data_IF_642782822744
#
_entry.id   IF_642782822744
#
_cell.length_a   1.000
_cell.length_b   1.000
_cell.length_c   1.000
_cell.angle_alpha   90.00
_cell.angle_beta   90.00
_cell.angle_gamma   90.00
#
_symmetry.space_group_name_H-M   'P 1'
#
loop_
_entity.id
_entity.type
_entity.pdbx_description
1 polymer ?
#
# COMPACT_ATOMS: atom_id res chain seq x y z
N UNK A 1 -0.86 4.47 16.71
CA UNK A 1 -2.01 5.75 16.69
C UNK A 1 -2.13 5.63 15.03
N UNK A 2 -3.52 5.68 14.38
CA UNK A 2 -3.62 5.62 13.37
C UNK A 2 -4.05 6.38 12.50
N UNK A 3 -3.70 6.94 11.75
CA UNK A 3 -3.87 8.19 10.50
C UNK A 3 -5.38 8.30 10.31
N UNK A 4 -5.99 9.42 10.31
CA UNK A 4 -7.44 9.68 9.89
C UNK A 4 -7.34 10.93 8.81
N UNK A 5 -7.31 10.56 7.27
CA UNK A 5 -7.36 11.27 6.36
C UNK A 5 -8.72 12.11 6.08
N UNK A 6 -9.49 13.44 6.21
CA UNK A 6 -10.14 14.13 5.90
C UNK A 6 -10.06 14.90 4.72
N UNK A 7 -10.95 14.69 3.85
CA UNK A 7 -10.77 15.84 2.70
C UNK A 7 -12.24 16.58 2.91
N UNK A 8 -11.30 18.08 2.71
CA UNK A 8 -12.18 18.97 2.77
C UNK A 8 -13.41 19.05 3.80
N UNK A 9 -13.19 18.75 4.76
CA UNK A 9 -13.53 18.36 6.07
C UNK A 9 -13.15 18.70 7.57
N UNK A 10 -14.09 18.69 8.73
CA UNK A 10 -13.78 19.20 9.94
C UNK A 10 -13.78 17.92 10.76
N UNK A 11 -12.87 18.14 11.67
CA UNK A 11 -12.75 16.82 12.30
C UNK A 11 -13.49 16.66 13.19
N UNK A 12 -14.11 14.95 12.51
CA UNK A 12 -15.53 14.79 13.72
C UNK A 12 -15.46 15.14 15.46
N UNK A 13 -16.87 14.90 15.92
CA UNK A 13 -16.81 14.69 17.33
C UNK A 13 -16.57 13.27 17.50
N UNK A 14 -15.61 13.59 19.00
CA UNK A 14 -15.69 11.88 19.75
C UNK A 14 -16.61 10.85 19.52
N UNK A 15 -18.20 11.23 19.69
CA UNK A 15 -18.42 9.87 19.37
C UNK A 15 -18.98 9.34 17.86
N UNK A 16 -18.57 9.51 16.88
CA UNK A 16 -18.01 9.31 15.45
C UNK A 16 -17.67 7.97 15.48
N UNK A 17 -16.91 7.47 16.45
CA UNK A 17 -16.32 6.33 16.27
C UNK A 17 -16.03 5.59 17.76
N UNK A 18 -17.43 5.78 18.26
CA UNK A 18 -17.88 4.93 19.42
C UNK A 18 -18.86 4.09 19.00
N UNK A 19 -17.81 2.80 19.78
CA UNK A 19 -18.80 0.97 19.07
C UNK A 19 -19.37 0.85 19.89
N UNK A 20 -20.51 0.98 20.58
CA UNK A 20 -21.22 0.78 21.30
C UNK A 20 -20.98 -1.00 21.59
N UNK A 21 -20.73 -1.91 20.83
CA UNK A 21 -20.38 -3.33 20.88
C UNK A 21 -19.44 -3.99 21.72
N UNK A 22 -18.69 -2.70 21.66
CA UNK A 22 -17.26 -3.24 22.43
C UNK A 22 -16.74 -2.17 23.58
N UNK A 23 -18.28 -1.16 23.65
CA UNK A 23 -18.25 -0.06 24.69
C UNK A 23 -16.65 1.21 24.31
N UNK A 24 -16.48 0.94 23.46
CA UNK A 24 -14.53 1.70 23.41
C UNK A 24 -14.66 2.54 22.19
N UNK A 25 -13.79 3.16 22.54
CA UNK A 25 -13.63 4.43 21.78
C UNK A 25 -12.34 5.10 21.22
N UNK A 26 -11.40 4.35 19.80
CA UNK A 26 -10.51 4.86 19.43
C UNK A 26 -10.54 6.34 19.05
N UNK A 27 -10.98 7.12 19.05
CA UNK A 27 -11.19 8.39 19.14
C UNK A 27 -9.76 8.71 19.23
N UNK A 28 -9.36 8.66 20.65
CA UNK A 28 -7.74 8.75 21.50
C UNK A 28 -6.92 8.20 20.54
N UNK A 29 -6.79 6.82 19.88
CA UNK A 29 -5.52 6.33 18.93
C UNK A 29 -5.71 6.78 17.50
N UNK A 30 -6.18 7.83 17.11
CA UNK A 30 -6.44 8.39 15.64
C UNK A 30 -5.75 9.77 16.33
N UNK A 31 -5.30 9.89 15.19
CA UNK A 31 -4.72 11.30 14.62
C UNK A 31 -4.86 12.04 12.75
N UNK A 32 -5.77 12.94 13.21
CA UNK A 32 -6.51 13.61 12.26
C UNK A 32 -5.66 14.60 11.27
N UNK A 33 -5.89 14.19 10.27
CA UNK A 33 -5.14 15.39 8.85
C UNK A 33 -6.02 15.77 8.34
N UNK A 34 -6.14 17.09 7.75
CA UNK A 34 -7.50 17.67 6.68
C UNK A 34 -6.32 17.76 5.65
N UNK A 35 -6.91 17.30 4.71
CA UNK A 35 -6.30 17.60 3.22
C UNK A 35 -7.42 18.06 1.60
N UNK A 36 -7.22 18.04 1.06
CA UNK A 36 -7.47 18.68 -0.24
C UNK A 36 -8.23 17.57 -1.32
N UNK A 37 -7.38 16.61 -1.25
CA UNK A 37 -7.78 15.50 -2.04
C UNK A 37 -7.02 14.15 -1.62
N UNK A 38 -7.06 13.23 -2.38
CA UNK A 38 -6.19 12.32 -1.99
C UNK A 38 -5.12 11.88 -2.33
N UNK A 39 -4.80 12.92 -3.66
CA UNK A 39 -3.34 13.33 -3.67
C UNK A 39 -2.14 13.28 -2.68
N UNK A 40 -2.86 14.54 -1.99
CA UNK A 40 -2.45 14.49 -0.83
C UNK A 40 -2.07 13.76 0.11
N UNK A 41 -2.93 12.84 0.72
CA UNK A 41 -3.01 11.82 1.06
C UNK A 41 -1.79 10.68 0.82
N UNK A 42 -1.05 10.62 -0.61
CA UNK A 42 -0.43 9.53 -0.84
C UNK A 42 0.71 10.52 -0.59
N UNK A 43 0.96 11.90 -0.66
CA UNK A 43 2.20 12.55 -0.26
C UNK A 43 2.73 12.78 0.99
N UNK A 44 1.15 12.60 1.83
CA UNK A 44 1.87 12.35 3.48
C UNK A 44 2.23 10.73 3.85
N UNK A 45 1.63 10.02 3.46
CA UNK A 45 2.20 8.35 3.56
C UNK A 45 3.40 7.81 3.02
N UNK A 46 3.97 9.30 1.47
CA UNK A 46 5.15 9.15 1.33
C UNK A 46 6.41 9.43 2.37
N UNK A 47 5.70 10.59 3.13
CA UNK A 47 6.47 11.06 3.79
C UNK A 47 6.68 10.89 5.33
N UNK A 48 5.74 9.69 5.51
CA UNK A 48 5.91 9.09 6.96
C UNK A 48 6.64 7.95 7.05
N UNK A 49 7.82 8.38 7.80
CA UNK A 49 8.62 7.11 7.87
C UNK A 49 8.43 5.78 9.27
N UNK A 50 7.19 4.91 8.97
CA UNK A 50 6.76 4.18 9.82
C UNK A 50 7.60 2.47 9.78
N UNK A 51 7.52 1.98 11.06
CA UNK A 51 8.17 0.71 11.50
C UNK A 51 7.16 -0.31 10.75
N UNK A 52 6.07 0.20 10.43
CA UNK A 52 5.34 -1.27 9.56
C UNK A 52 4.31 -0.44 8.74
N UNK A 53 3.86 -0.96 7.76
CA UNK A 53 2.97 -0.49 7.01
C UNK A 53 1.44 0.40 7.58
N UNK A 54 1.35 1.63 7.28
CA UNK A 54 0.04 2.57 7.65
C UNK A 54 -0.83 2.00 7.46
N UNK A 55 -1.51 1.48 8.37
CA UNK A 55 -3.23 1.75 8.20
C UNK A 55 -4.03 2.56 8.51
N UNK A 56 -4.72 3.56 7.43
CA UNK A 56 -5.58 4.67 7.90
C UNK A 56 -7.13 4.57 7.26
N UNK A 57 -7.53 5.53 7.72
CA UNK A 57 -9.08 5.77 7.64
C UNK A 57 -8.91 6.83 6.84
N UNK A 58 -9.79 7.10 5.99
CA UNK A 58 -10.29 8.37 4.85
C UNK A 58 -11.82 8.75 5.16
N UNK A 59 -12.15 9.87 5.65
CA UNK A 59 -13.42 10.55 5.93
C UNK A 59 -13.50 11.44 4.08
N UNK A 60 -14.31 11.13 3.07
CA UNK A 60 -14.75 11.98 2.25
C UNK A 60 -15.51 12.96 2.84
N UNK A 61 -16.08 13.44 1.62
CA UNK A 61 -16.83 14.72 1.66
C UNK A 61 -18.46 14.70 2.01
N UNK A 62 -18.73 13.01 1.55
CA UNK A 62 -20.29 12.78 1.87
C UNK A 62 -20.39 11.72 3.25
N UNK A 63 -19.02 12.24 4.08
CA UNK A 63 -18.92 12.07 5.87
C UNK A 63 -18.84 10.20 5.81
N UNK A 64 -18.25 9.39 4.49
CA UNK A 64 -18.54 8.15 4.52
C UNK A 64 -16.50 7.71 4.90
N UNK A 65 -16.66 6.68 5.99
CA UNK A 65 -15.42 6.46 6.62
C UNK A 65 -15.12 5.30 5.45
N UNK A 66 -13.78 5.19 5.02
CA UNK A 66 -12.51 3.91 4.28
C UNK A 66 -11.40 3.82 5.06
N UNK A 67 -11.05 2.58 5.16
CA UNK A 67 -10.26 1.68 5.85
C UNK A 67 -9.32 1.57 4.66
N UNK A 68 -8.12 2.03 4.93
CA UNK A 68 -7.32 1.70 3.74
C UNK A 68 -5.98 1.21 4.02
N UNK A 69 -5.14 0.67 3.52
CA UNK A 69 -3.37 0.42 3.96
C UNK A 69 -2.58 0.54 2.74
N UNK A 70 -1.79 1.81 3.34
CA UNK A 70 -0.03 2.04 2.15
C UNK A 70 -0.05 0.86 1.23
N UNK A 71 0.29 0.02 1.77
CA UNK A 71 0.41 -1.87 0.96
C UNK A 71 -0.06 -2.14 -0.06
N UNK A 72 -1.45 -1.43 -0.07
CA UNK A 72 -2.31 -1.92 -1.07
C UNK A 72 -2.57 -0.85 -2.04
N UNK A 73 -1.56 0.20 -2.25
CA UNK A 73 -1.37 1.28 -3.43
C UNK A 73 -2.75 1.87 -3.61
N UNK A 74 -3.29 2.44 -2.39
CA UNK A 74 -4.67 3.41 -2.78
C UNK A 74 -5.72 2.90 -3.31
N UNK A 75 -5.89 2.17 -4.15
CA UNK A 75 -6.62 1.10 -5.43
C UNK A 75 -7.71 0.70 -3.98
N UNK A 76 -6.87 -0.22 -2.66
CA UNK A 76 -8.33 -1.32 -2.59
C UNK A 76 -8.92 -0.15 -1.06
N UNK A 77 -10.12 -0.13 -0.59
CA UNK A 77 -10.90 0.88 0.18
C UNK A 77 -11.77 -0.26 0.80
N UNK A 78 -11.81 -0.39 2.29
CA UNK A 78 -13.21 -0.84 2.24
C UNK A 78 -13.70 -0.02 3.32
N UNK A 79 -15.25 -0.11 2.41
CA UNK A 79 -16.27 0.84 3.38
C UNK A 79 -16.53 0.42 4.25
N UNK A 80 -16.61 1.17 5.82
CA UNK A 80 -17.41 1.18 7.12
C UNK A 80 -18.77 1.44 6.79
N UNK A 81 -19.42 0.35 6.97
CA UNK A 81 -21.01 0.22 7.27
C UNK A 81 -21.08 0.13 8.73
N UNK A 82 -22.43 -0.08 8.63
CA UNK A 82 -23.11 0.40 9.91
C UNK A 82 -23.00 -1.37 11.13
N UNK A 83 -22.26 -2.50 10.30
CA UNK A 83 -21.83 -4.21 11.14
C UNK A 83 -20.05 -3.48 11.55
N UNK A 84 -20.00 -2.90 11.01
CA UNK A 84 -17.87 -2.50 11.01
C UNK A 84 -17.66 -1.40 11.34
N UNK A 85 -17.33 -0.47 12.63
CA UNK A 85 -16.81 0.31 13.16
C UNK A 85 -15.39 0.27 13.07
N UNK A 86 -14.62 1.58 13.31
CA UNK A 86 -13.44 1.57 13.33
C UNK A 86 -12.61 1.18 14.45
N UNK A 87 -13.19 0.59 15.78
CA UNK A 87 -12.84 0.36 16.39
C UNK A 87 -12.62 -1.19 16.18
N UNK A 88 -14.00 -1.69 15.88
CA UNK A 88 -13.19 -3.65 15.69
C UNK A 88 -12.30 -3.36 14.81
N UNK A 89 -12.52 -3.05 13.92
CA UNK A 89 -11.14 -3.03 12.97
C UNK A 89 -9.59 -2.68 13.90
N UNK A 90 -9.55 -1.97 14.36
CA UNK A 90 -8.57 -1.56 15.18
C UNK A 90 -8.36 -2.31 16.29
N UNK A 91 -9.00 -3.27 16.84
CA UNK A 91 -8.91 -4.11 17.77
C UNK A 91 -8.74 -5.49 17.22
N UNK A 92 -9.11 -5.82 16.14
CA UNK A 92 -8.63 -7.18 15.75
C UNK A 92 -7.49 -6.70 14.95
N UNK A 93 -7.08 -6.35 14.48
CA UNK A 93 -5.47 -5.88 13.99
C UNK A 93 -4.19 -5.93 15.24
N UNK A 94 -4.97 -5.13 16.47
CA UNK A 94 -3.60 -5.26 17.47
C UNK A 94 -4.06 -6.58 17.79
N UNK A 95 -4.98 -7.40 18.26
CA UNK A 95 -5.05 -8.55 18.73
C UNK A 95 -3.95 -9.87 17.98
N UNK A 96 -3.79 -9.18 16.74
CA UNK A 96 -3.61 -10.37 15.76
C UNK A 96 -4.74 -10.97 14.75
N UNK A 97 -6.04 -11.00 15.19
CA UNK A 97 -6.87 -11.71 14.82
C UNK A 97 -7.39 -11.77 13.01
N UNK A 98 -6.72 -10.12 12.81
CA UNK A 98 -6.94 -10.13 11.07
C UNK A 98 -5.77 -9.04 10.66
N UNK A 99 -5.49 -8.81 9.31
CA UNK A 99 -4.20 -8.14 8.97
C UNK A 99 -5.10 -7.19 8.55
N UNK A 100 -4.24 -6.02 7.99
CA UNK A 100 -4.98 -5.05 7.23
C UNK A 100 -5.50 -5.18 5.62
N UNK A 101 -4.49 -5.85 5.07
CA UNK A 101 -4.99 -6.54 4.01
C UNK A 101 -5.87 -7.73 4.15
N UNK A 102 -6.35 -8.43 4.62
CA UNK A 102 -7.68 -9.36 5.19
C UNK A 102 -8.51 -8.90 5.36
N UNK A 103 -8.82 -7.57 5.90
CA UNK A 103 -9.79 -6.82 6.02
C UNK A 103 -10.42 -6.11 4.54
N UNK A 104 -9.73 -5.68 3.79
CA UNK A 104 -9.74 -5.43 2.39
C UNK A 104 -9.88 -6.18 1.31
N UNK A 105 -9.50 -7.30 1.20
CA UNK A 105 -9.95 -8.43 0.47
C UNK A 105 -11.24 -9.42 0.45
N UNK A 106 -12.13 -9.02 0.16
CA UNK A 106 -13.66 -9.89 0.12
C UNK A 106 -12.94 -10.98 -0.65
N UNK A 107 -13.03 -12.32 -0.10
CA UNK A 107 -12.58 -13.69 -0.08
C UNK A 107 -12.90 -14.25 -1.71
N UNK A 108 -11.64 -14.40 -2.35
CA UNK A 108 -11.20 -14.96 -3.55
C UNK A 108 -10.25 -14.50 -4.97
N UNK A 109 -9.44 -13.23 -4.43
CA UNK A 109 -8.07 -12.75 -5.43
C UNK A 109 -7.36 -13.61 -5.32
N UNK A 110 -7.36 -14.93 -5.77
CA UNK A 110 -6.16 -15.78 -6.15
C UNK A 110 -5.35 -15.56 -6.74
N UNK A 111 -3.86 -15.58 -6.00
CA UNK A 111 -2.71 -15.55 -6.95
C UNK A 111 -2.67 -14.70 -8.48
N UNK A 112 -2.72 -14.00 -8.50
CA UNK A 112 -1.81 -12.94 -9.58
C UNK A 112 -0.11 -12.92 -9.76
N UNK A 113 0.34 -13.07 -10.64
CA UNK A 113 1.78 -13.60 -10.41
C UNK A 113 2.14 -11.96 -11.55
N UNK A 114 2.87 -11.08 -11.01
CA UNK A 114 3.22 -9.75 -11.53
C UNK A 114 4.43 -10.10 -12.41
N UNK A 115 4.34 -9.84 -13.73
CA UNK A 115 5.26 -9.80 -14.50
C UNK A 115 5.52 -8.82 -15.24
N UNK A 116 6.87 -8.08 -15.32
CA UNK A 116 7.33 -6.92 -16.03
C UNK A 116 7.68 -7.33 -17.46
N UNK A 117 7.31 -7.07 -18.63
CA UNK A 117 7.69 -8.03 -19.75
C UNK A 117 8.55 -6.22 -20.34
N UNK A 118 9.42 -6.85 -21.56
CA UNK A 118 10.16 -5.13 -22.00
C UNK A 118 9.89 -5.86 -23.51
N UNK A 119 9.14 -6.45 -24.27
CA UNK A 119 9.50 -6.74 -25.85
C UNK A 119 8.29 -7.46 -26.79
N UNK A 120 7.45 -8.59 -26.40
CA UNK A 120 6.74 -9.14 -27.11
C UNK A 120 5.81 -9.65 -27.27
N UNK A 121 4.49 -9.78 -28.40
CA UNK A 121 3.71 -10.51 -28.61
C UNK A 121 3.70 -12.25 -27.80
N UNK A 122 3.52 -12.89 -27.36
CA UNK A 122 2.35 -14.19 -27.24
C UNK A 122 2.36 -14.40 -25.84
N UNK A 123 0.80 -15.12 -25.50
CA UNK A 123 0.14 -15.03 -24.40
C UNK A 123 0.60 -16.03 -23.53
N UNK A 124 0.36 -15.38 -22.30
CA UNK A 124 -0.46 -16.64 -21.01
C UNK A 124 -0.91 -15.48 -20.62
N UNK A 125 -2.38 -16.28 -20.01
CA UNK A 125 -3.23 -14.87 -19.04
C UNK A 125 -2.39 -14.55 -17.75
N UNK A 126 -1.84 -13.89 -17.77
CA UNK A 126 -1.07 -13.36 -16.08
C UNK A 126 -1.36 -11.75 -16.12
N UNK A 127 -1.75 -11.12 -15.31
CA UNK A 127 -1.84 -9.73 -15.55
C UNK A 127 -0.58 -8.65 -15.75
N UNK A 128 -0.70 -8.56 -16.90
CA UNK A 128 0.97 -7.92 -17.20
C UNK A 128 0.93 -6.72 -16.98
N UNK A 129 1.88 -6.29 -16.53
CA UNK A 129 2.35 -4.52 -16.29
C UNK A 129 3.58 -4.18 -16.62
N UNK A 130 3.38 -3.38 -17.50
CA UNK A 130 4.62 -2.06 -18.29
C UNK A 130 5.40 -1.74 -17.23
N UNK A 131 6.83 -1.81 -17.31
CA UNK A 131 7.98 -1.18 -16.73
C UNK A 131 7.81 0.64 -16.57
N UNK A 132 7.13 1.31 -15.52
CA UNK A 132 7.48 2.76 -15.45
C UNK A 132 8.48 3.09 -15.86
N UNK A 133 8.59 3.96 -17.13
CA UNK A 133 9.41 5.17 -17.69
C UNK A 133 9.62 6.15 -16.85
N UNK A 134 9.96 6.28 -15.85
CA UNK A 134 10.21 7.57 -14.95
C UNK A 134 10.84 8.22 -15.34
N UNK A 135 10.62 9.77 -15.08
CA UNK A 135 11.54 10.82 -15.14
C UNK A 135 12.91 10.57 -13.81
N UNK A 136 12.13 10.46 -12.76
CA UNK A 136 12.96 10.37 -11.55
C UNK A 136 12.01 9.40 -10.55
N UNK A 137 12.58 9.09 -9.77
CA UNK A 137 12.53 7.85 -8.51
C UNK A 137 10.96 8.14 -7.79
N UNK A 138 10.70 9.76 -7.37
CA UNK A 138 9.68 10.14 -7.03
C UNK A 138 8.05 10.29 -8.04
N UNK A 139 8.26 10.45 -9.57
CA UNK A 139 7.38 10.05 -10.41
C UNK A 139 7.13 8.02 -10.40
N UNK A 140 8.25 7.80 -10.65
CA UNK A 140 8.05 6.35 -10.59
C UNK A 140 7.08 5.71 -9.24
N UNK A 141 7.36 6.32 -8.20
CA UNK A 141 6.45 6.08 -7.17
C UNK A 141 5.36 6.22 -7.35
N UNK A 142 4.97 7.66 -7.24
CA UNK A 142 3.33 8.17 -7.79
C UNK A 142 2.65 7.44 -8.20
N UNK A 143 3.09 7.27 -9.59
CA UNK A 143 2.43 6.35 -10.38
C UNK A 143 2.28 5.22 -9.94
N UNK A 144 3.36 4.05 -9.58
CA UNK A 144 2.75 3.19 -8.73
C UNK A 144 1.45 2.82 -8.13
N UNK A 145 1.66 3.51 -7.13
CA UNK A 145 0.61 3.77 -6.00
C UNK A 145 -0.84 4.36 -6.27
N UNK A 146 -1.13 4.16 -7.84
CA UNK A 146 -2.03 4.94 -8.67
C UNK A 146 -2.35 3.07 -9.34
N UNK A 147 -1.67 2.01 -8.94
CA UNK A 147 -1.92 0.41 -9.94
C UNK A 147 -2.48 -0.31 -8.49
N UNK A 148 -3.23 -1.46 -9.01
CA UNK A 148 -3.54 -3.09 -7.77
C UNK A 148 -1.95 -3.16 -7.71
N UNK A 149 -1.51 -3.63 -6.31
CA UNK A 149 -0.79 -4.49 -5.98
C UNK A 149 -1.05 -5.57 -5.16
N UNK A 150 -0.60 -6.46 -5.20
CA UNK A 150 -1.09 -8.18 -4.68
C UNK A 150 -0.24 -8.51 -4.10
N UNK A 151 1.16 -8.02 -4.13
CA UNK A 151 2.73 -7.97 -3.22
C UNK A 151 2.74 -7.08 -2.57
N UNK A 152 3.96 -7.30 -1.37
CA UNK A 152 4.66 -6.50 -0.99
C UNK A 152 4.80 -5.30 -1.91
N UNK A 153 4.10 -4.90 -2.61
CA UNK A 153 4.08 -3.23 -3.11
C UNK A 153 5.38 -3.42 -3.10
N UNK A 154 5.92 -4.21 -4.16
CA UNK A 154 7.46 -4.28 -4.70
C UNK A 154 7.36 -4.03 -6.39
N UNK A 155 8.21 -3.29 -6.46
CA UNK A 155 7.93 -2.85 -8.38
C UNK A 155 9.11 -2.29 -9.24
N UNK A 156 9.23 -2.53 -10.78
CA UNK A 156 10.69 -2.44 -10.73
C UNK A 156 10.33 -0.85 -12.10
N UNK A 157 10.83 -0.01 -12.10
CA UNK A 157 11.03 1.13 -13.20
C UNK A 157 12.47 1.34 -13.96
N UNK A 158 12.02 2.22 -14.65
CA UNK A 158 13.71 2.68 -15.09
C UNK A 158 13.60 4.00 -15.21
N UNK A 159 14.82 4.38 -14.98
CA UNK A 159 15.02 6.12 -14.72
C UNK A 159 16.63 5.78 -15.49
N UNK A 160 16.71 6.65 -16.36
CA UNK A 160 18.01 7.03 -16.98
C UNK A 160 18.33 5.88 -17.79
N UNK A 161 18.38 4.85 -17.96
CA UNK A 161 18.20 3.42 -19.08
C UNK A 161 19.01 2.89 -17.86
N UNK A 162 18.55 3.18 -16.83
CA UNK A 162 19.13 1.86 -15.49
C UNK A 162 17.42 0.97 -14.78
N UNK A 163 17.78 0.29 -14.88
CA UNK A 163 16.32 -0.62 -14.00
C UNK A 163 16.44 -0.04 -12.45
N UNK A 164 15.65 -0.17 -11.60
CA UNK A 164 15.37 0.29 -10.16
C UNK A 164 14.32 -0.94 -9.48
N UNK A 165 14.75 -1.59 -8.89
CA UNK A 165 13.73 -2.16 -7.94
C UNK A 165 13.38 -1.11 -6.45
N UNK A 166 11.84 -0.85 -6.25
CA UNK A 166 11.44 -0.45 -5.21
C UNK A 166 10.39 -1.03 -4.80
N UNK A 167 10.00 -0.43 -3.09
CA UNK A 167 9.01 -1.13 -2.52
C UNK A 167 8.40 -0.13 -1.78
N UNK A 168 6.70 0.10 -2.08
CA UNK A 168 5.98 0.98 -1.71
C UNK A 168 6.09 1.30 -0.47
N UNK A 169 6.18 0.06 0.61
CA UNK A 169 6.05 -0.14 2.19
C UNK A 169 7.69 0.49 2.67
N UNK A 170 8.77 1.24 1.53
CA UNK A 170 9.32 1.64 2.08
C UNK A 170 9.71 3.25 1.63
N UNK A 171 10.34 3.76 2.46
CA UNK A 171 10.76 5.31 1.77
C UNK A 171 10.96 5.98 0.64
N UNK A 172 10.19 6.78 0.42
CA UNK A 172 10.61 7.32 -0.92
C UNK A 172 11.93 7.54 -1.76
N UNK A 173 12.90 7.83 -1.35
CA UNK A 173 14.16 7.63 -1.24
C UNK A 173 14.77 5.98 -1.45
N UNK A 174 14.28 5.03 -0.98
CA UNK A 174 14.75 3.88 -1.29
C UNK A 174 14.40 3.33 -2.60
N UNK A 175 15.61 3.34 -2.95
CA UNK A 175 16.14 2.11 -4.51
C UNK A 175 17.03 1.32 -4.96
N UNK A 176 17.26 0.26 -5.38
CA UNK A 176 18.01 -0.42 -5.27
C UNK A 176 18.33 -0.67 -7.13
N UNK A 177 19.60 -0.72 -7.60
CA UNK A 177 19.35 -0.83 -8.90
C UNK A 177 19.84 -2.04 -9.47
N UNK A 178 18.90 -2.65 -10.15
CA UNK A 178 18.84 -3.98 -10.51
C UNK A 178 19.25 -4.00 -11.38
N UNK A 179 20.64 -5.49 -11.85
CA UNK A 179 21.48 -6.06 -12.52
C UNK A 179 20.44 -7.42 -12.75
N UNK A 180 20.07 -7.39 -14.01
CA UNK A 180 19.50 -8.75 -14.65
C UNK A 180 20.45 -10.08 -14.61
N UNK A 181 20.23 -11.13 -13.90
CA UNK A 181 20.84 -12.01 -13.78
C UNK A 181 20.23 -13.16 -13.56
N UNK A 182 20.65 -14.39 -14.35
CA UNK A 182 20.05 -15.73 -13.84
C UNK A 182 19.60 -16.07 -12.62
N UNK A 183 20.56 -15.86 -11.47
CA UNK A 183 20.39 -16.03 -10.38
C UNK A 183 19.59 -15.60 -9.66
N UNK A 184 19.64 -14.25 -10.01
CA UNK A 184 18.41 -12.78 -9.34
C UNK A 184 16.91 -13.89 -9.82
N UNK A 185 16.61 -13.95 -11.18
CA UNK A 185 15.26 -14.20 -11.88
C UNK A 185 15.14 -15.73 -10.76
N UNK A 186 15.69 -16.61 -10.88
CA UNK A 186 15.49 -17.95 -10.07
C UNK A 186 15.41 -17.56 -8.32
N UNK A 187 15.67 -16.35 -7.56
CA UNK A 187 15.26 -16.00 -6.81
C UNK A 187 13.89 -14.90 -6.42
N UNK A 188 13.68 -14.41 -7.35
CA UNK A 188 12.25 -13.70 -7.29
C UNK A 188 11.22 -14.72 -7.36
N UNK A 189 11.73 -16.11 -8.23
CA UNK A 189 10.64 -16.92 -8.53
C UNK A 189 10.23 -17.71 -7.50
N UNK A 190 11.29 -18.48 -6.95
CA UNK A 190 11.40 -19.14 -5.43
C UNK A 190 10.88 -18.44 -4.21
N UNK A 191 11.14 -17.51 -4.12
CA UNK A 191 10.35 -16.56 -2.95
C UNK A 191 9.26 -15.34 -3.75
N UNK A 192 8.26 -15.69 -3.09
CA UNK A 192 7.04 -14.92 -2.42
C UNK A 192 7.46 -13.69 -2.34
N UNK A 193 8.30 -12.87 -0.99
CA UNK A 193 9.10 -11.98 -0.42
C UNK A 193 10.44 -11.76 -0.84
N UNK A 194 10.78 -10.48 -1.81
CA UNK A 194 12.16 -10.02 -1.75
C UNK A 194 12.96 -9.75 -0.31
N UNK A 195 13.93 -10.27 -0.39
CA UNK A 195 15.09 -10.13 0.78
C UNK A 195 16.05 -9.36 0.39
N UNK A 196 16.24 -7.78 0.80
CA UNK A 196 17.21 -6.60 0.38
C UNK A 196 18.86 -7.72 0.77
N UNK A 197 18.72 -8.19 1.98
CA UNK A 197 20.34 -8.92 2.88
C UNK A 197 20.39 -9.93 1.59
N UNK A 198 19.79 -10.07 0.51
CA UNK A 198 19.90 -11.80 -0.35
C UNK A 198 20.51 -11.01 -1.54
N UNK A 199 19.66 -9.81 -2.02
CA UNK A 199 20.05 -9.04 -3.24
C UNK A 199 21.58 -8.63 -2.98
N UNK A 200 22.04 -8.14 -1.61
CA UNK A 200 23.45 -7.69 -1.55
C UNK A 200 24.44 -8.42 -2.04
N UNK A 201 24.13 -9.69 -1.54
CA UNK A 201 24.95 -10.77 -1.76
C UNK A 201 25.47 -10.89 -3.93
N UNK A 202 24.67 -10.47 -4.61
CA UNK A 202 24.84 -10.50 -5.90
C UNK A 202 25.34 -9.25 -6.51
N UNK A 203 25.53 -8.01 -5.56
CA UNK A 203 26.40 -6.93 -6.37
C UNK A 203 28.21 -6.86 -6.13
N UNK A 204 28.59 -8.55 -6.00
CA UNK A 204 29.99 -8.68 -6.36
C UNK A 204 30.44 -8.70 -7.29
#
# INVERSE_FOLDING_TARGET
MYPVFIIKGEIPEINKFYCPELEANTYYNMYFIIVENEEEIKLHLCNIETISDPSYFVIKENKEIFFKAKSLSFNSEYKLDEFYCAEMIVSDIAIGNTSPEEVMYETDVYKKIRIYNQKYENKINLDYTEYNQAENEKSAYMEELNKDHFNDGTFIYIENNKTYLKCINKTIDWKLEVVWSKELLNLMVDTYIFKETKYKSFLV
#
